data_IF_934406676920
#
_entry.id   IF_934406676920
#
_cell.length_a   1.000
_cell.length_b   1.000
_cell.length_c   1.000
_cell.angle_alpha   90.00
_cell.angle_beta   90.00
_cell.angle_gamma   90.00
#
_symmetry.space_group_name_H-M   'P 1'
#
loop_
_entity.id
_entity.type
_entity.pdbx_description
1 polymer ?
#
# COMPACT_ATOMS: atom_id res chain seq x y z
N UNK A 1 12.24 11.23 -3.62
CA UNK A 1 11.21 9.57 -2.89
C UNK A 1 10.00 10.40 -3.41
N UNK A 2 9.15 8.76 -3.47
CA UNK A 2 7.79 9.14 -3.72
C UNK A 2 7.12 8.70 -2.34
N UNK A 3 7.44 7.98 -1.47
CA UNK A 3 7.53 7.54 -0.38
C UNK A 3 8.60 7.50 1.00
N UNK A 4 8.09 7.83 2.17
CA UNK A 4 9.14 7.47 3.85
C UNK A 4 9.97 6.31 3.06
N UNK A 5 11.25 6.99 3.30
CA UNK A 5 12.74 5.86 3.75
C UNK A 5 12.46 4.77 4.69
N UNK A 6 11.52 4.88 5.73
CA UNK A 6 11.68 4.23 6.74
C UNK A 6 10.75 2.90 6.34
N UNK A 7 11.49 1.48 6.77
CA UNK A 7 12.12 0.43 7.63
C UNK A 7 13.52 0.86 6.90
N UNK A 8 13.77 1.21 5.60
CA UNK A 8 15.26 1.06 5.19
C UNK A 8 16.00 2.18 5.47
N UNK A 9 15.83 3.49 5.38
CA UNK A 9 16.50 4.64 5.46
C UNK A 9 15.78 5.48 6.56
N UNK A 10 15.61 4.95 8.09
CA UNK A 10 15.09 5.59 8.89
C UNK A 10 15.57 7.38 9.40
N UNK A 11 14.90 8.24 9.53
CA UNK A 11 15.07 9.50 10.10
C UNK A 11 14.86 9.89 11.40
N UNK A 12 15.63 10.51 12.03
CA UNK A 12 15.87 10.84 13.69
C UNK A 12 14.97 10.94 14.33
N UNK A 13 13.40 11.28 13.35
CA UNK A 13 12.07 11.89 14.32
C UNK A 13 11.44 11.23 14.08
N UNK A 14 11.35 9.89 13.11
CA UNK A 14 10.18 9.09 12.61
C UNK A 14 9.65 8.45 13.66
N UNK A 15 8.42 7.94 13.36
CA UNK A 15 7.56 6.86 13.95
C UNK A 15 8.13 5.59 13.51
N UNK A 16 8.73 4.54 14.15
CA UNK A 16 9.05 3.15 13.69
C UNK A 16 7.95 1.99 13.79
N UNK A 17 6.64 2.51 13.91
CA UNK A 17 5.70 1.22 14.06
C UNK A 17 5.44 0.92 12.77
N UNK A 18 5.11 -0.36 12.48
CA UNK A 18 4.48 -1.02 11.58
C UNK A 18 5.73 -1.52 10.28
N UNK A 19 6.77 -2.15 10.40
CA UNK A 19 7.94 -2.34 9.91
C UNK A 19 7.53 -2.51 8.67
N UNK A 20 6.65 -3.49 8.52
CA UNK A 20 6.23 -4.41 7.37
C UNK A 20 5.73 -3.45 6.38
N UNK A 21 4.84 -2.43 6.86
CA UNK A 21 4.14 -1.20 5.63
C UNK A 21 5.02 -1.01 5.21
N UNK A 22 5.32 -0.78 3.96
CA UNK A 22 6.79 -0.02 3.14
C UNK A 22 5.74 0.90 1.70
N UNK A 23 6.76 2.21 1.97
CA UNK A 23 6.23 2.32 0.12
C UNK A 23 4.96 2.77 0.41
N UNK A 24 4.26 2.24 -1.21
CA UNK A 24 3.22 1.60 -1.83
C UNK A 24 2.82 0.78 -1.62
N UNK A 25 1.73 -0.38 -0.51
CA UNK A 25 1.63 -1.70 -0.48
C UNK A 25 -0.06 -2.14 -1.06
N UNK A 26 -0.23 -3.02 -1.59
CA UNK A 26 -1.50 -3.43 -1.51
C UNK A 26 -1.68 -4.69 -1.40
N UNK A 27 -2.16 -5.12 0.07
CA UNK A 27 -3.20 -5.95 0.63
C UNK A 27 -4.39 -6.16 1.08
N UNK A 28 -4.96 -6.95 2.10
CA UNK A 28 -5.72 -7.52 2.42
C UNK A 28 -6.04 -8.00 3.51
N UNK A 29 -6.55 -8.13 5.05
CA UNK A 29 -6.79 -8.51 6.15
C UNK A 29 -7.89 -9.93 6.27
N UNK A 30 -8.37 -10.15 4.90
CA UNK A 30 -8.80 -11.33 5.40
C UNK A 30 -8.93 -12.14 3.92
N UNK A 31 -8.20 -13.51 3.84
CA UNK A 31 -8.32 -13.91 2.12
C UNK A 31 -8.09 -15.29 2.92
N UNK A 32 -9.52 -15.66 2.54
CA UNK A 32 -9.46 -17.24 3.12
C UNK A 32 -9.11 -17.25 4.21
N UNK A 33 -9.48 -16.53 5.65
CA UNK A 33 -9.37 -16.76 7.24
C UNK A 33 -7.39 -15.86 7.26
N UNK A 34 -6.65 -15.72 6.36
CA UNK A 34 -5.18 -15.49 6.46
C UNK A 34 -5.27 -13.78 6.12
N UNK A 35 -4.49 -13.69 7.04
CA UNK A 35 -4.36 -11.95 7.40
C UNK A 35 -2.77 -11.38 6.36
N UNK A 36 -2.61 -11.29 5.56
CA UNK A 36 -2.10 -10.40 4.36
C UNK A 36 -1.42 -9.29 4.92
N UNK A 37 -2.48 -8.33 5.59
CA UNK A 37 -2.55 -7.06 5.84
C UNK A 37 -1.29 -6.56 7.12
N UNK A 38 -1.39 -7.20 8.10
CA UNK A 38 -0.69 -7.28 9.63
C UNK A 38 0.45 -8.40 9.74
N UNK A 39 1.04 -9.26 8.29
CA UNK A 39 1.99 -10.08 8.58
C UNK A 39 3.35 -8.87 8.85
N UNK A 40 3.71 -9.41 10.10
CA UNK A 40 5.55 -8.80 10.48
C UNK A 40 6.52 -9.91 10.73
N UNK A 41 7.18 -9.49 10.63
CA UNK A 41 8.67 -10.30 11.97
C UNK A 41 8.15 -10.33 13.29
N UNK A 42 7.11 -9.82 13.76
CA UNK A 42 7.02 -9.73 15.42
C UNK A 42 6.13 -10.17 15.65
N UNK A 43 5.26 -11.48 14.48
CA UNK A 43 4.04 -12.03 14.79
C UNK A 43 4.57 -13.26 15.41
N UNK A 44 4.68 -14.15 16.81
CA UNK A 44 5.05 -14.85 17.25
C UNK A 44 4.90 -16.05 16.60
N UNK A 45 5.58 -17.48 16.48
CA UNK A 45 6.30 -18.26 15.75
C UNK A 45 4.77 -19.28 15.57
N UNK A 46 3.57 -19.27 16.46
CA UNK A 46 2.77 -20.39 17.17
C UNK A 46 1.67 -19.34 16.52
N UNK A 47 1.44 -18.67 15.80
CA UNK A 47 0.31 -17.44 15.10
C UNK A 47 0.60 -17.37 13.65
N UNK A 48 1.65 -17.27 13.57
CA UNK A 48 1.95 -17.28 11.73
C UNK A 48 1.03 -17.77 10.99
N UNK A 49 0.74 -19.27 11.30
CA UNK A 49 -0.38 -19.99 10.75
C UNK A 49 -2.01 -19.21 10.42
N UNK A 50 -2.15 -18.09 10.88
CA UNK A 50 -3.38 -17.34 10.69
C UNK A 50 -2.94 -15.98 9.56
N UNK A 51 -1.38 -16.07 8.92
CA UNK A 51 -1.04 -15.10 8.46
C UNK A 51 -0.56 -15.59 6.98
N UNK A 52 -0.91 -14.76 6.23
CA UNK A 52 -0.31 -14.91 4.70
C UNK A 52 0.60 -13.86 4.55
N UNK A 53 1.61 -14.72 2.98
CA UNK A 53 2.80 -14.28 3.13
C UNK A 53 2.74 -13.65 1.74
N UNK A 54 2.70 -12.20 0.48
CA UNK A 54 3.18 -11.76 -0.71
C UNK A 54 4.49 -12.23 -0.69
N UNK A 55 4.48 -12.88 -1.89
CA UNK A 55 5.72 -13.28 -2.11
C UNK A 55 6.35 -12.66 -3.95
N UNK A 56 7.22 -11.72 -3.46
CA UNK A 56 7.62 -10.96 -4.83
C UNK A 56 8.24 -12.15 -5.78
N UNK A 57 7.68 -12.60 -7.28
CA UNK A 57 8.89 -13.17 -7.87
C UNK A 57 9.53 -13.04 -9.01
N UNK A 58 9.06 -11.69 -9.48
CA UNK A 58 10.25 -10.94 -9.93
C UNK A 58 9.76 -9.62 -11.29
N UNK A 59 10.03 -9.11 -11.50
CA UNK A 59 9.60 -8.03 -12.86
C UNK A 59 9.60 -8.62 -14.02
N UNK A 60 8.68 -8.69 -15.02
CA UNK A 60 8.41 -9.61 -16.24
C UNK A 60 8.99 -8.09 -17.17
N UNK A 61 8.50 -7.60 -17.33
CA UNK A 61 8.10 -6.29 -18.42
C UNK A 61 8.54 -5.54 -17.95
N UNK A 62 9.39 -4.24 -18.06
CA UNK A 62 9.94 -3.09 -18.55
C UNK A 62 9.61 -2.83 -19.78
N UNK A 63 9.28 -1.62 -19.75
CA UNK A 63 9.08 -0.93 -21.34
C UNK A 63 9.09 0.54 -20.67
N UNK A 64 10.21 1.13 -21.14
CA UNK A 64 10.78 2.74 -20.82
C UNK A 64 10.00 3.78 -21.88
N UNK A 65 9.65 3.30 -22.78
CA UNK A 65 9.08 4.02 -23.58
C UNK A 65 7.70 4.33 -23.18
N UNK A 66 6.96 3.53 -22.57
CA UNK A 66 5.83 3.80 -22.12
C UNK A 66 5.59 4.48 -20.34
N UNK A 67 7.14 4.06 -19.81
CA UNK A 67 7.34 4.17 -18.39
C UNK A 67 6.90 3.30 -17.47
N UNK A 68 6.29 2.09 -17.81
CA UNK A 68 5.98 1.11 -16.88
C UNK A 68 6.97 0.02 -17.05
N UNK A 69 6.07 -0.58 -15.89
CA UNK A 69 6.56 -2.20 -15.43
C UNK A 69 5.87 -3.34 -14.66
N UNK A 70 6.01 -4.03 -15.16
CA UNK A 70 5.17 -5.19 -14.76
C UNK A 70 5.67 -6.07 -13.54
N UNK A 71 5.29 -6.26 -12.04
CA UNK A 71 5.53 -7.11 -11.45
C UNK A 71 4.70 -8.42 -11.20
N UNK A 72 5.54 -9.53 -10.92
CA UNK A 72 4.52 -10.84 -9.73
C UNK A 72 4.81 -11.09 -8.96
N UNK A 73 3.66 -11.83 -7.99
CA UNK A 73 3.86 -12.18 -6.94
C UNK A 73 2.89 -13.20 -6.47
N UNK A 74 3.23 -14.23 -5.84
CA UNK A 74 2.51 -15.25 -5.01
C UNK A 74 2.07 -14.85 -3.63
N UNK A 75 0.59 -14.92 -3.54
CA UNK A 75 -0.32 -14.78 -2.31
C UNK A 75 0.01 -15.95 -1.60
N UNK A 76 0.53 -16.50 -0.59
CA UNK A 76 0.80 -18.06 -0.04
C UNK A 76 0.19 -18.19 1.64
N UNK A 77 -0.04 -19.46 2.00
CA UNK A 77 0.22 -19.33 3.34
C UNK A 77 1.48 -19.67 3.82
N UNK A 78 1.50 -19.86 5.19
CA UNK A 78 2.69 -19.85 6.01
C UNK A 78 3.70 -20.82 5.32
N UNK A 79 2.96 -21.99 4.77
CA UNK A 79 3.51 -23.60 4.37
C UNK A 79 4.13 -23.11 3.16
N UNK A 80 3.44 -22.18 2.18
CA UNK A 80 3.79 -22.03 0.86
C UNK A 80 2.73 -22.02 -0.21
N UNK A 81 1.74 -22.66 0.04
CA UNK A 81 0.72 -22.87 -0.92
C UNK A 81 0.86 -21.97 -1.14
N UNK A 82 0.21 -22.24 -2.71
CA UNK A 82 -0.13 -20.20 -3.41
C UNK A 82 -1.79 -20.49 -3.40
N UNK A 83 -2.29 -18.98 -3.22
CA UNK A 83 -3.89 -18.99 -2.78
C UNK A 83 -4.26 -18.09 -4.29
N UNK A 84 -3.42 -17.09 -4.46
CA UNK A 84 -3.53 -16.42 -5.65
C UNK A 84 -2.06 -15.57 -6.48
N UNK A 85 -2.52 -15.53 -7.47
CA UNK A 85 -1.40 -15.15 -8.17
C UNK A 85 -1.49 -14.01 -8.71
N UNK A 86 -0.74 -12.90 -8.30
CA UNK A 86 -0.73 -11.03 -8.51
C UNK A 86 -0.24 -11.20 -9.47
N UNK A 87 -0.66 -10.02 -10.71
CA UNK A 87 0.39 -9.44 -11.61
C UNK A 87 -0.42 -7.96 -11.16
N UNK A 88 0.83 -7.01 -11.33
CA UNK A 88 0.33 -5.67 -11.23
C UNK A 88 1.82 -5.03 -12.17
N UNK A 89 0.67 -4.08 -12.92
CA UNK A 89 1.84 -2.98 -13.70
C UNK A 89 1.56 -1.56 -13.36
N UNK A 90 2.37 -1.13 -13.48
CA UNK A 90 3.30 0.15 -12.59
C UNK A 90 2.96 0.97 -13.84
N UNK A 91 2.75 2.23 -14.02
CA UNK A 91 2.93 3.31 -15.14
C UNK A 91 2.65 4.53 -14.57
N UNK A 92 3.74 5.01 -15.03
CA UNK A 92 4.00 6.25 -14.36
C UNK A 92 4.06 7.69 -15.39
N UNK A 93 3.40 8.52 -14.89
CA UNK A 93 3.04 10.03 -15.57
C UNK A 93 3.94 11.14 -14.65
N UNK A 94 4.48 12.34 -15.22
CA UNK A 94 4.79 13.48 -15.14
C UNK A 94 4.70 14.87 -15.78
N UNK A 95 4.66 15.67 -15.01
CA UNK A 95 4.52 17.05 -15.42
C UNK A 95 5.64 17.83 -14.25
N UNK A 96 5.99 19.18 -14.52
CA UNK A 96 7.08 19.82 -13.65
C UNK A 96 6.65 19.56 -12.00
N UNK A 97 5.54 19.65 -12.22
CA UNK A 97 4.89 20.36 -10.57
C UNK A 97 3.88 18.80 -10.06
N UNK A 98 4.12 17.92 -11.11
CA UNK A 98 2.78 16.59 -10.91
C UNK A 98 3.54 15.49 -11.06
N UNK A 99 3.65 14.55 -10.24
CA UNK A 99 3.52 12.55 -10.30
C UNK A 99 2.27 11.94 -10.35
N UNK A 100 2.57 10.99 -11.16
CA UNK A 100 0.92 9.92 -11.28
C UNK A 100 1.85 8.28 -11.40
N UNK A 101 1.49 8.19 -10.62
CA UNK A 101 1.03 6.25 -10.51
C UNK A 101 0.09 5.82 -10.48
N UNK A 102 -0.37 5.25 -12.07
CA UNK A 102 -1.31 4.02 -11.96
C UNK A 102 -0.58 2.88 -11.59
N UNK A 103 -1.51 2.48 -10.79
CA UNK A 103 -1.47 0.63 -10.14
C UNK A 103 -2.33 0.03 -10.93
N UNK A 104 -2.33 -0.99 -11.68
CA UNK A 104 -3.18 -1.78 -12.59
C UNK A 104 -2.74 -3.16 -12.15
N UNK A 105 -3.76 -3.90 -10.72
CA UNK A 105 -3.45 -5.49 -10.14
C UNK A 105 -4.62 -6.31 -10.94
N UNK A 106 -4.47 -7.39 -11.11
CA UNK A 106 -4.82 -8.63 -11.12
C UNK A 106 -4.59 -9.69 -10.53
N UNK A 107 -5.53 -9.79 -9.69
CA UNK A 107 -5.47 -11.27 -9.18
C UNK A 107 -6.39 -12.73 -9.43
N UNK A 108 -5.36 -13.40 -9.29
CA UNK A 108 -6.28 -14.72 -9.97
C UNK A 108 -6.23 -16.08 -9.04
N UNK A 109 -7.24 -16.48 -8.33
CA UNK A 109 -7.22 -17.89 -7.96
C UNK A 109 -6.37 -18.49 -8.60
N UNK A 110 -5.48 -19.31 -7.67
CA UNK A 110 -4.55 -20.44 -8.34
C UNK A 110 -5.31 -21.88 -8.16
N UNK A 111 -5.71 -22.34 -7.17
CA UNK A 111 -6.31 -23.83 -7.41
C UNK A 111 -7.57 -23.90 -6.79
N UNK A 112 -7.89 -23.00 -6.06
CA UNK A 112 -9.37 -22.91 -5.15
C UNK A 112 -9.56 -21.72 -4.81
N UNK A 113 -11.56 -21.74 -4.86
CA UNK A 113 -12.06 -20.57 -4.65
C UNK A 113 -11.35 -19.45 -3.75
N UNK A 114 -11.22 -18.78 -3.88
CA UNK A 114 -11.12 -17.42 -3.02
C UNK A 114 -11.89 -16.58 -2.74
N UNK A 115 -12.05 -16.67 -1.56
CA UNK A 115 -13.07 -15.47 -0.72
C UNK A 115 -12.38 -14.28 0.08
N UNK A 116 -12.64 -12.99 -0.03
CA UNK A 116 -12.19 -11.77 0.51
C UNK A 116 -13.58 -11.32 1.17
N UNK A 117 -13.18 -11.33 2.50
CA UNK A 117 -14.09 -10.96 3.80
C UNK A 117 -14.15 -9.88 3.87
N UNK A 118 -15.07 -8.95 3.73
CA UNK A 118 -14.93 -7.62 4.25
C UNK A 118 -14.17 -6.98 5.81
N UNK A 119 -13.40 -6.15 5.70
CA UNK A 119 -12.18 -5.98 6.90
C UNK A 119 -11.94 -4.42 6.54
N UNK A 120 -11.58 -4.19 7.95
CA UNK A 120 -10.99 -2.70 8.32
C UNK A 120 -9.52 -2.48 7.67
N UNK A 121 -9.10 -3.44 7.51
CA UNK A 121 -7.70 -3.88 6.86
C UNK A 121 -7.32 -4.18 5.23
N UNK A 122 -7.59 -2.84 4.62
CA UNK A 122 -7.20 -3.03 3.21
C UNK A 122 -7.37 -1.97 2.43
N UNK A 123 -7.18 -1.76 1.15
CA UNK A 123 -6.72 -1.76 0.29
C UNK A 123 -5.68 -1.75 -0.29
N UNK A 124 -5.22 -0.48 -0.54
CA UNK A 124 -3.97 0.33 -0.30
C UNK A 124 -3.32 1.05 0.56
N UNK A 125 -2.00 0.97 0.79
CA UNK A 125 -1.45 1.98 1.64
C UNK A 125 -0.14 2.60 1.15
N UNK A 126 -0.29 3.89 1.60
CA UNK A 126 0.90 4.57 1.06
C UNK A 126 1.89 4.78 2.29
N UNK A 127 2.67 5.00 2.92
CA UNK A 127 3.85 5.38 3.84
C UNK A 127 4.51 6.89 3.34
N UNK A 128 4.11 8.16 3.97
CA UNK A 128 4.00 9.07 3.34
C UNK A 128 5.13 10.09 4.69
N UNK A 129 5.70 11.48 4.28
CA UNK A 129 6.98 11.93 5.03
C UNK A 129 5.89 12.38 6.71
N UNK A 130 6.92 11.90 7.62
CA UNK A 130 6.25 12.55 8.53
C UNK A 130 6.07 13.95 8.79
N UNK A 131 6.34 14.96 7.97
CA UNK A 131 5.38 16.40 7.62
C UNK A 131 4.37 16.28 7.26
N UNK A 132 3.82 15.01 6.49
CA UNK A 132 2.65 15.27 6.02
C UNK A 132 1.25 14.24 7.12
N UNK A 133 1.66 14.08 8.12
CA UNK A 133 0.85 13.17 9.21
C UNK A 133 0.12 14.62 9.85
N UNK A 134 -1.23 14.00 10.32
CA UNK A 134 -2.55 14.72 10.79
C UNK A 134 -1.88 15.84 11.31
N UNK A 135 -0.63 15.53 12.80
CA UNK A 135 -0.63 16.12 13.82
C UNK A 135 0.21 17.08 13.58
N UNK A 136 1.03 17.18 12.29
CA UNK A 136 1.93 18.23 11.84
C UNK A 136 1.38 19.18 11.00
N UNK A 137 1.58 19.06 9.76
CA UNK A 137 0.57 19.44 8.43
C UNK A 137 -0.52 18.83 7.97
N UNK A 138 -0.63 17.50 7.39
CA UNK A 138 -1.33 16.87 6.92
C UNK A 138 -2.99 17.29 6.80
N UNK A 139 -4.05 17.39 6.04
CA UNK A 139 -5.13 17.42 6.42
C UNK A 139 -5.91 16.96 5.22
N UNK A 140 -6.49 15.52 5.21
CA UNK A 140 -7.38 14.87 4.73
C UNK A 140 -8.51 15.82 4.24
N UNK A 141 -9.15 15.57 3.06
CA UNK A 141 -10.02 16.15 2.35
C UNK A 141 -10.68 15.03 1.20
N UNK A 142 -12.09 14.75 1.13
CA UNK A 142 -12.63 13.47 0.16
C UNK A 142 -13.60 14.64 -0.58
N UNK A 143 -13.87 13.77 -1.48
CA UNK A 143 -15.12 14.76 -2.27
C UNK A 143 -16.62 15.03 -1.95
N UNK A 144 -16.77 14.41 -0.99
CA UNK A 144 -17.66 14.84 -0.45
C UNK A 144 -17.65 16.39 0.45
N UNK A 145 -16.64 16.64 0.74
CA UNK A 145 -16.20 18.20 1.44
C UNK A 145 -15.80 17.64 2.94
N UNK A 146 -15.66 16.47 3.39
CA UNK A 146 -15.69 15.99 4.80
C UNK A 146 -13.41 15.80 4.87
N UNK A 147 -13.45 16.69 6.10
CA UNK A 147 -11.76 17.13 6.46
C UNK A 147 -11.44 16.86 7.19
N UNK A 148 -9.95 16.32 7.92
CA UNK A 148 -9.16 16.03 8.55
C UNK A 148 -9.78 14.40 9.09
N UNK A 149 -10.17 13.77 10.21
CA UNK A 149 -10.84 12.93 11.14
C UNK A 149 -11.83 12.58 9.94
N UNK A 150 -13.03 13.14 9.89
CA UNK A 150 -14.39 13.00 9.25
C UNK A 150 -14.16 12.40 8.40
N UNK A 151 -13.03 12.09 7.68
CA UNK A 151 -12.62 11.67 6.23
C UNK A 151 -12.65 10.02 6.78
N UNK A 152 -11.85 9.52 7.62
CA UNK A 152 -11.86 7.76 8.04
C UNK A 152 -13.42 7.44 8.02
N UNK A 153 -12.74 6.16 7.27
CA UNK A 153 -14.22 5.01 7.47
C UNK A 153 -15.09 5.51 6.50
N UNK A 154 -15.40 6.87 5.52
CA UNK A 154 -16.24 7.14 4.54
C UNK A 154 -15.61 6.30 3.33
N UNK A 155 -16.98 6.22 2.32
CA UNK A 155 -16.53 6.51 0.43
C UNK A 155 -16.61 6.72 0.22
N UNK A 156 -15.77 7.12 -0.82
CA UNK A 156 -15.44 8.46 -1.32
C UNK A 156 -14.76 8.04 -2.89
N UNK A 157 -15.40 9.08 -3.47
CA UNK A 157 -14.35 8.74 -5.30
C UNK A 157 -13.48 9.17 -5.38
N UNK A 158 -12.67 9.82 -4.42
CA UNK A 158 -11.55 10.59 -3.92
C UNK A 158 -10.87 10.81 -2.86
N UNK A 159 -9.83 11.09 -2.36
CA UNK A 159 -9.40 11.40 -0.97
C UNK A 159 -7.83 12.13 -1.67
N UNK A 160 -8.12 13.42 -1.10
CA UNK A 160 -6.61 14.26 -0.63
C UNK A 160 -6.38 14.35 0.23
N UNK A 161 -5.08 14.35 0.52
CA UNK A 161 -3.89 14.79 1.53
C UNK A 161 -3.62 15.79 1.13
N UNK A 162 -3.47 17.46 2.09
CA UNK A 162 -2.58 18.19 1.87
C UNK A 162 -1.74 18.85 3.12
N UNK A 163 -0.50 18.91 2.58
CA UNK A 163 0.66 19.39 3.57
C UNK A 163 1.53 20.18 3.12
N UNK A 164 2.96 19.93 4.32
CA UNK A 164 3.81 20.63 3.80
C UNK A 164 4.92 20.34 4.12
N UNK A 165 5.92 20.11 3.09
CA UNK A 165 7.85 19.32 3.77
C UNK A 165 8.73 20.41 3.74
N UNK A 166 9.07 21.10 4.55
CA UNK A 166 10.03 22.44 4.55
C UNK A 166 8.61 23.62 4.14
N UNK A 167 9.09 24.08 2.95
CA UNK A 167 8.07 25.45 2.77
C UNK A 167 7.41 24.62 1.31
N UNK A 168 7.65 23.58 0.71
CA UNK A 168 6.63 23.51 -0.21
C UNK A 168 5.32 22.59 0.42
N UNK A 169 4.47 23.06 -0.65
CA UNK A 169 2.80 22.60 -0.40
C UNK A 169 3.07 21.63 -1.02
N UNK A 170 2.51 20.41 -0.38
CA UNK A 170 2.17 18.94 -1.37
C UNK A 170 0.91 18.12 -1.14
N UNK A 171 0.14 18.18 -2.35
CA UNK A 171 -0.70 16.93 -2.30
C UNK A 171 -1.02 15.83 -2.53
N UNK A 172 -1.20 14.92 -2.50
CA UNK A 172 -1.08 13.74 -2.72
C UNK A 172 -2.64 12.89 -2.60
N UNK A 173 -3.19 12.89 -3.91
CA UNK A 173 -4.60 12.29 -4.28
C UNK A 173 -4.39 10.65 -4.48
N UNK A 174 -5.78 9.91 -3.82
CA UNK A 174 -5.55 9.02 -4.63
C UNK A 174 -7.23 8.51 -4.69
#
# INVERSE_FOLDING_TARGET
>A
EITRGYPARPKADERTDHPHQMGLWFSFGDINGLDFWNNSNRIPHNKKEHYGIIRFTGIKNINEKEKQFTVEANWTNHNGYILLKEKTTYAFTGKPHERGIQRTTTLTAFNDSIFITENKEGLLGMRLDRNLEADISGIYQNKEGDTGNDVWGKRSAWVVLNGKIKDEKISIAI
#
